data_IF_991675325698
#
_entry.id   IF_991675325698
#
_cell.length_a   1.000
_cell.length_b   1.000
_cell.length_c   1.000
_cell.angle_alpha   90.00
_cell.angle_beta   90.00
_cell.angle_gamma   90.00
#
_symmetry.space_group_name_H-M   'P 1'
#
loop_
_entity.id
_entity.type
_entity.pdbx_description
1 polymer ?
#
# COMPACT_ATOMS: atom_id res chain seq x y z
N UNK A 1 10.34 -24.68 -7.35
CA UNK A 1 11.00 -23.28 -7.88
C UNK A 1 12.35 -22.87 -8.48
N UNK A 2 12.20 -23.01 -9.41
CA UNK A 2 13.34 -22.16 -9.94
C UNK A 2 14.61 -20.75 -9.42
N UNK A 3 15.73 -21.06 -8.97
CA UNK A 3 16.01 -19.84 -8.27
C UNK A 3 17.32 -19.44 -9.79
N UNK A 4 17.69 -18.13 -9.72
CA UNK A 4 18.32 -17.42 -10.74
C UNK A 4 19.06 -16.83 -9.73
N UNK A 5 20.57 -16.96 -10.51
CA UNK A 5 21.73 -16.16 -9.79
C UNK A 5 21.61 -14.75 -10.05
N UNK A 6 21.98 -14.24 -9.06
CA UNK A 6 22.16 -12.46 -9.46
C UNK A 6 23.30 -11.91 -8.90
N UNK A 7 24.28 -11.36 -9.52
CA UNK A 7 25.78 -10.85 -9.08
C UNK A 7 25.53 -9.63 -9.01
N UNK A 8 26.36 -8.98 -7.61
CA UNK A 8 26.04 -7.29 -7.40
C UNK A 8 26.93 -6.90 -6.63
N UNK A 9 28.27 -5.59 -7.18
CA UNK A 9 28.78 -5.35 -6.33
C UNK A 9 28.58 -4.23 -5.24
N UNK A 10 28.73 -4.67 -4.02
CA UNK A 10 28.22 -3.73 -3.19
C UNK A 10 30.03 -2.98 -2.25
N UNK A 11 29.87 -1.61 -1.56
CA UNK A 11 31.02 -1.53 -0.69
C UNK A 11 31.07 -2.14 0.07
N UNK A 12 32.75 -2.32 0.39
CA UNK A 12 33.55 -3.34 1.21
C UNK A 12 32.68 -3.10 2.91
N UNK A 13 32.32 -1.76 3.26
CA UNK A 13 31.89 -1.31 4.79
C UNK A 13 30.59 -1.69 4.48
N UNK A 14 29.72 -1.60 3.51
CA UNK A 14 27.79 -2.70 3.44
C UNK A 14 28.02 -3.95 3.80
N UNK A 15 29.47 -4.41 3.15
CA UNK A 15 29.15 -5.94 3.40
C UNK A 15 29.82 -6.33 5.35
N UNK A 16 30.50 -5.53 5.63
CA UNK A 16 31.18 -5.80 6.91
C UNK A 16 29.56 -5.97 7.77
N UNK A 17 29.21 -4.74 7.37
CA UNK A 17 28.08 -4.32 7.94
C UNK A 17 26.64 -5.68 8.09
N UNK A 18 26.49 -6.43 6.71
CA UNK A 18 25.69 -6.92 6.60
C UNK A 18 25.76 -8.26 7.22
N UNK A 19 27.74 -8.45 7.26
CA UNK A 19 28.17 -9.54 8.01
C UNK A 19 27.75 -9.71 9.30
N UNK A 20 28.24 -8.29 10.06
CA UNK A 20 27.50 -8.10 11.64
C UNK A 20 26.10 -8.68 12.13
N UNK A 21 25.28 -8.22 10.99
CA UNK A 21 23.89 -8.39 11.25
C UNK A 21 23.42 -9.37 10.83
N UNK A 22 23.78 -10.25 9.85
CA UNK A 22 23.24 -11.47 9.63
C UNK A 22 24.16 -12.67 10.48
N UNK A 23 25.13 -12.19 11.19
CA UNK A 23 25.62 -12.73 12.51
C UNK A 23 24.95 -12.85 13.74
N UNK A 24 24.29 -11.79 14.05
CA UNK A 24 23.80 -11.36 15.09
C UNK A 24 21.86 -11.82 14.91
N UNK A 25 21.69 -12.05 13.78
CA UNK A 25 20.46 -12.60 13.55
C UNK A 25 20.35 -14.42 13.17
N UNK A 26 21.42 -14.76 13.16
CA UNK A 26 21.49 -16.62 12.92
C UNK A 26 21.18 -16.56 11.27
N UNK A 27 21.72 -15.50 10.39
CA UNK A 27 21.35 -15.77 9.38
C UNK A 27 22.60 -16.03 8.22
N UNK A 28 22.31 -16.48 7.43
CA UNK A 28 23.65 -16.32 5.66
C UNK A 28 23.04 -15.15 5.63
N UNK A 29 24.27 -14.93 4.55
CA UNK A 29 23.99 -12.86 3.65
C UNK A 29 23.46 -13.24 2.98
N UNK A 30 23.37 -14.48 2.02
CA UNK A 30 22.26 -14.60 1.19
C UNK A 30 20.55 -14.62 1.72
N UNK A 31 20.40 -14.83 2.87
CA UNK A 31 19.35 -15.01 3.39
C UNK A 31 18.68 -13.40 4.08
N UNK A 32 19.39 -13.38 4.32
CA UNK A 32 19.53 -11.16 4.54
C UNK A 32 18.96 -10.45 3.58
N UNK A 33 19.88 -10.91 2.47
CA UNK A 33 19.82 -10.35 1.37
C UNK A 33 18.24 -10.52 0.65
N UNK A 34 17.96 -11.62 0.60
CA UNK A 34 16.50 -11.80 -0.05
C UNK A 34 15.61 -11.74 1.02
N UNK A 35 16.05 -11.87 2.66
CA UNK A 35 14.47 -10.90 2.86
C UNK A 35 14.83 -8.87 2.71
N UNK A 36 15.93 -8.80 2.92
CA UNK A 36 16.17 -7.00 2.41
C UNK A 36 15.49 -6.99 1.04
N UNK A 37 15.64 -7.49 -0.07
CA UNK A 37 15.22 -7.24 -1.26
C UNK A 37 13.60 -7.22 -1.30
N UNK A 38 13.35 -8.42 -0.45
CA UNK A 38 11.73 -8.55 -0.99
C UNK A 38 11.13 -8.21 0.42
N UNK A 39 11.88 -7.46 1.14
CA UNK A 39 10.97 -6.15 2.27
C UNK A 39 10.86 -5.29 1.03
N UNK A 40 11.98 -4.42 0.84
CA UNK A 40 12.57 -3.45 -0.59
C UNK A 40 11.04 -3.46 -1.49
N UNK A 41 10.88 -4.26 -1.95
CA UNK A 41 9.80 -4.88 -3.16
C UNK A 41 8.79 -4.31 -2.56
N UNK A 42 8.16 -5.57 -1.80
CA UNK A 42 7.02 -5.64 -1.23
C UNK A 42 6.49 -3.90 -1.00
N UNK A 43 7.50 -2.90 -0.11
CA UNK A 43 7.09 -1.48 0.52
C UNK A 43 7.08 -0.47 -0.64
N UNK A 44 7.95 -1.07 -2.07
CA UNK A 44 7.71 -0.04 -3.11
C UNK A 44 6.37 -0.87 -3.93
N UNK A 45 5.77 -1.43 -3.90
CA UNK A 45 4.35 -2.01 -4.59
C UNK A 45 3.19 -1.64 -3.98
N UNK A 46 3.31 -1.11 -2.08
CA UNK A 46 2.99 -0.68 -0.93
C UNK A 46 2.88 0.95 -1.69
N UNK A 47 3.61 1.66 -1.90
CA UNK A 47 3.89 2.73 -1.91
C UNK A 47 3.02 3.37 -3.54
N UNK A 48 3.31 2.63 -4.62
CA UNK A 48 3.00 2.51 -5.54
C UNK A 48 0.99 2.50 -5.89
N UNK A 49 0.66 1.34 -5.42
CA UNK A 49 -0.83 0.94 -5.04
C UNK A 49 -1.57 2.36 -4.07
N UNK A 50 -1.08 2.97 -3.27
CA UNK A 50 -1.26 4.12 -2.82
C UNK A 50 -1.15 5.56 -3.44
N UNK A 51 -0.16 5.43 -4.38
CA UNK A 51 -0.64 6.56 -5.37
C UNK A 51 -0.67 6.60 -6.34
N UNK A 52 -1.20 5.04 -6.84
CA UNK A 52 -2.44 5.16 -7.93
C UNK A 52 -3.80 5.24 -7.61
N UNK A 53 -4.16 4.74 -6.24
CA UNK A 53 -5.52 5.21 -5.53
C UNK A 53 -5.50 6.82 -5.33
N UNK A 54 -4.66 7.47 -5.07
CA UNK A 54 -5.02 8.82 -5.63
C UNK A 54 -5.04 9.93 -6.38
N UNK A 55 -4.16 9.46 -7.43
CA UNK A 55 -4.50 9.35 -8.40
C UNK A 55 -5.55 9.52 -8.96
N UNK A 56 -6.35 8.06 -8.99
CA UNK A 56 -7.56 7.64 -9.38
C UNK A 56 -8.42 8.38 -8.82
N UNK A 57 -8.56 8.91 -7.47
CA UNK A 57 -9.39 9.50 -6.87
C UNK A 57 -9.79 10.86 -7.47
N UNK A 58 -8.36 11.36 -7.91
CA UNK A 58 -8.60 12.87 -8.20
C UNK A 58 -8.87 13.23 -9.98
N UNK A 59 -8.67 12.35 -10.68
CA UNK A 59 -9.15 12.36 -11.92
C UNK A 59 -10.71 11.49 -12.08
N UNK A 60 -11.40 11.50 -10.84
CA UNK A 60 -13.04 10.96 -10.69
C UNK A 60 -13.52 11.68 -9.75
N UNK A 61 -12.59 12.83 -9.33
CA UNK A 61 -13.28 13.95 -8.52
C UNK A 61 -14.71 14.56 -8.94
N UNK A 62 -14.87 14.70 -9.97
CA UNK A 62 -16.09 15.52 -10.00
C UNK A 62 -16.80 14.74 -10.50
N UNK A 63 -16.95 13.25 -11.00
CA UNK A 63 -17.71 12.22 -11.06
C UNK A 63 -18.09 11.68 -9.63
N UNK A 64 -17.40 11.60 -8.71
CA UNK A 64 -17.89 11.25 -7.41
C UNK A 64 -18.34 12.20 -6.61
N UNK A 65 -18.56 13.82 -6.83
CA UNK A 65 -18.87 14.70 -6.50
C UNK A 65 -20.33 14.58 -6.71
N UNK A 66 -20.56 14.70 -8.21
CA UNK A 66 -21.74 14.60 -8.76
C UNK A 66 -22.80 13.34 -8.15
N UNK A 67 -21.75 12.44 -8.00
CA UNK A 67 -22.76 11.10 -7.25
C UNK A 67 -23.15 11.42 -6.51
N UNK A 68 -22.20 11.87 -5.31
CA UNK A 68 -22.53 12.53 -3.55
C UNK A 68 -23.64 13.08 -3.86
N UNK A 69 -23.47 14.18 -4.72
CA UNK A 69 -24.86 15.29 -5.03
C UNK A 69 -26.05 14.78 -5.19
N UNK A 70 -26.34 13.84 -6.14
CA UNK A 70 -27.46 12.98 -6.35
C UNK A 70 -27.91 12.41 -5.39
N UNK A 71 -26.85 11.97 -4.88
CA UNK A 71 -27.10 10.82 -3.53
C UNK A 71 -27.77 11.52 -2.54
N UNK A 72 -27.34 12.57 -1.77
CA UNK A 72 -27.91 13.36 -0.88
C UNK A 72 -28.97 14.31 -1.05
N UNK A 73 -29.40 14.59 -2.17
CA UNK A 73 -30.58 14.76 -2.73
C UNK A 73 -31.50 13.65 -2.84
N UNK A 74 -31.75 12.40 -2.99
CA UNK A 74 -32.32 11.64 -2.80
C UNK A 74 -32.62 11.26 -1.24
N UNK A 75 -31.47 11.51 -0.33
CA UNK A 75 -31.96 11.34 0.72
C UNK A 75 -32.34 12.26 1.49
N UNK A 76 -32.43 13.61 1.08
CA UNK A 76 -33.19 14.63 1.75
C UNK A 76 -34.85 14.66 0.85
N UNK A 77 -35.14 13.83 0.11
CA UNK A 77 -36.48 13.57 -0.44
C UNK A 77 -37.11 12.20 0.23
N UNK A 78 -36.41 11.55 0.53
CA UNK A 78 -36.69 10.29 1.35
C UNK A 78 -37.13 10.29 2.71
N UNK A 79 -36.34 11.05 3.10
CA UNK A 79 -36.50 11.45 4.56
C UNK A 79 -37.59 12.72 4.69
N UNK A 80 -37.94 13.87 3.98
CA UNK A 80 -39.75 14.15 3.47
C UNK A 80 -41.01 13.14 3.66
N UNK A 81 -40.64 12.24 3.13
CA UNK A 81 -41.55 11.48 2.36
C UNK A 81 -41.80 10.21 4.06
N UNK A 82 -40.51 10.20 5.00
CA UNK A 82 -40.78 9.40 5.88
C UNK A 82 -40.83 10.09 7.15
N UNK A 83 -42.54 10.23 7.88
CA UNK A 83 -42.48 11.10 9.10
C UNK A 83 -41.88 10.02 10.05
N UNK A 84 -40.44 10.45 10.92
CA UNK A 84 -40.24 9.72 11.95
C UNK A 84 -40.98 9.22 12.23
N UNK A 85 -40.73 8.06 12.87
CA UNK A 85 -41.70 7.04 13.79
C UNK A 85 -41.32 7.55 14.82
N UNK A 86 -42.23 8.21 15.09
CA UNK A 86 -42.75 8.32 16.87
C UNK A 86 -42.52 7.83 17.61
N UNK A 87 -41.84 7.71 18.36
CA UNK A 87 -41.88 6.28 19.81
C UNK A 87 -43.06 6.54 19.79
N UNK A 88 -43.02 4.84 20.52
CA UNK A 88 -44.24 4.67 21.46
C UNK A 88 -43.83 3.06 21.86
#
# INVERSE_FOLDING_TARGET
MSYKKVEVNLPGNLLDEIDVLARQEDLDRGELMRQAVFAYITEKKRWQMRENMKKGYLEMANINLQLAMEQAELEAEADEYLPAAEGS
#
